data_IF_479965908107
#
_entry.id   IF_479965908107
#
_cell.length_a   1.000
_cell.length_b   1.000
_cell.length_c   1.000
_cell.angle_alpha   90.00
_cell.angle_beta   90.00
_cell.angle_gamma   90.00
#
_symmetry.space_group_name_H-M   'P 1'
#
loop_
_entity.id
_entity.type
_entity.pdbx_description
1 polymer ?
#
# COMPACT_ATOMS: atom_id res chain seq x y z
N UNK A 1 7.29 -6.11 -2.03
CA UNK A 1 6.79 -4.53 -1.45
C UNK A 1 6.26 -4.35 0.10
N UNK A 2 5.18 -5.10 0.11
CA UNK A 2 5.18 -4.92 2.08
C UNK A 2 5.94 -5.42 2.55
N UNK A 3 6.86 -6.53 2.37
CA UNK A 3 7.77 -6.68 3.23
C UNK A 3 9.07 -6.26 3.25
N UNK A 4 9.47 -5.44 2.28
CA UNK A 4 10.16 -4.35 2.74
C UNK A 4 9.86 -3.45 3.19
N UNK A 5 8.73 -2.74 3.10
CA UNK A 5 8.13 -1.88 4.07
C UNK A 5 8.29 -2.19 6.03
N UNK A 6 8.00 -3.32 6.03
CA UNK A 6 7.87 -3.97 7.17
C UNK A 6 9.56 -4.24 7.68
N UNK A 7 10.55 -4.28 6.99
CA UNK A 7 11.28 -4.81 7.62
C UNK A 7 12.56 -3.23 7.49
N UNK A 8 11.80 -2.56 7.06
CA UNK A 8 12.32 -1.30 7.13
C UNK A 8 11.95 -0.30 8.41
N UNK A 9 10.84 -0.97 8.76
CA UNK A 9 10.18 -0.10 10.03
C UNK A 9 10.30 -1.39 11.31
N UNK A 10 10.42 -2.46 10.99
CA UNK A 10 10.82 -3.81 11.95
C UNK A 10 12.20 -3.02 12.45
N UNK A 11 13.11 -2.45 12.21
CA UNK A 11 14.21 -1.89 13.30
C UNK A 11 13.98 -1.01 14.43
N UNK A 12 13.05 -0.05 14.57
CA UNK A 12 13.12 0.36 15.88
C UNK A 12 11.45 -0.34 16.33
N UNK A 13 10.42 -0.83 15.98
CA UNK A 13 9.17 -1.31 16.30
C UNK A 13 9.51 -2.71 16.55
N UNK A 14 10.03 -3.50 16.30
CA UNK A 14 10.25 -4.72 16.71
C UNK A 14 11.79 -4.94 17.12
N UNK A 15 12.91 -5.06 16.53
CA UNK A 15 14.01 -5.38 16.82
C UNK A 15 15.04 -4.93 18.12
N UNK A 16 14.86 -3.24 18.07
CA UNK A 16 14.80 -2.62 19.22
C UNK A 16 13.90 -2.83 20.45
N UNK A 17 12.98 -3.53 20.43
CA UNK A 17 11.74 -3.69 21.22
C UNK A 17 12.10 -4.75 22.10
N UNK A 18 12.35 -4.45 23.23
CA UNK A 18 12.61 -5.49 24.77
C UNK A 18 11.74 -5.99 24.39
N UNK A 19 10.48 -6.16 24.32
CA UNK A 19 9.13 -6.63 24.65
C UNK A 19 8.91 -7.70 23.31
N UNK A 20 9.79 -7.98 22.50
CA UNK A 20 9.75 -8.51 21.37
C UNK A 20 11.30 -9.52 21.54
N UNK A 21 11.12 -10.64 21.89
CA UNK A 21 12.24 -11.51 21.69
C UNK A 21 13.28 -11.73 20.36
N UNK A 22 14.51 -11.48 20.32
CA UNK A 22 15.11 -11.49 19.23
C UNK A 22 14.92 -12.79 18.37
N UNK A 23 14.85 -13.89 19.10
CA UNK A 23 14.34 -14.75 17.61
C UNK A 23 13.51 -14.97 17.09
N UNK A 24 12.15 -13.95 17.44
CA UNK A 24 11.00 -13.80 16.88
C UNK A 24 10.85 -12.51 15.99
N UNK A 25 11.72 -11.87 15.57
CA UNK A 25 11.84 -10.70 15.20
C UNK A 25 11.56 -10.71 13.45
N UNK A 26 12.33 -11.56 12.84
CA UNK A 26 11.77 -11.77 11.60
C UNK A 26 10.85 -12.09 11.13
N UNK A 27 9.95 -12.95 12.34
CA UNK A 27 8.81 -13.85 11.98
C UNK A 27 7.58 -12.89 12.41
N UNK A 28 7.80 -11.94 13.30
CA UNK A 28 6.78 -10.65 13.73
C UNK A 28 7.01 -9.59 12.32
N UNK A 29 8.23 -9.27 11.79
CA UNK A 29 8.15 -8.88 10.53
C UNK A 29 7.23 -9.11 9.62
N UNK A 30 7.90 -10.51 9.36
CA UNK A 30 6.45 -10.74 8.34
C UNK A 30 5.43 -11.58 8.26
N UNK A 31 5.06 -11.22 9.91
CA UNK A 31 3.45 -11.21 10.05
C UNK A 31 2.63 -9.86 10.46
N UNK A 32 4.03 -8.85 10.28
CA UNK A 32 3.14 -7.49 9.71
C UNK A 32 2.93 -7.62 8.56
N UNK A 33 3.78 -7.67 7.92
CA UNK A 33 3.51 -7.90 6.26
C UNK A 33 2.26 -8.42 5.95
N UNK A 34 2.26 -9.53 5.97
CA UNK A 34 0.95 -10.63 5.95
C UNK A 34 -0.49 -9.64 6.33
N UNK A 35 -0.13 -9.44 7.59
CA UNK A 35 -1.43 -8.52 8.16
C UNK A 35 -1.89 -7.50 7.27
N UNK A 36 -0.71 -6.66 6.85
CA UNK A 36 -1.26 -5.77 6.14
C UNK A 36 -1.96 -6.58 4.61
N UNK A 37 -0.73 -6.72 3.90
CA UNK A 37 -1.64 -7.55 2.65
C UNK A 37 -3.02 -8.37 2.67
N UNK A 38 -3.25 -9.21 3.51
CA UNK A 38 -4.47 -10.04 3.76
C UNK A 38 -5.14 -9.01 4.43
N UNK A 39 -4.94 -8.07 5.20
CA UNK A 39 -6.46 -7.01 5.54
C UNK A 39 -6.92 -5.89 4.92
N UNK A 40 -5.94 -5.66 3.62
CA UNK A 40 -6.24 -4.72 3.00
C UNK A 40 -7.28 -5.45 1.63
N UNK A 41 -6.61 -6.73 0.70
CA UNK A 41 -7.30 -7.44 0.44
C UNK A 41 -8.71 -7.88 0.96
N UNK A 42 -9.03 -8.56 2.28
CA UNK A 42 -10.18 -8.42 2.98
C UNK A 42 -11.28 -7.26 2.99
N UNK A 43 -10.79 -5.68 2.95
CA UNK A 43 -11.23 -4.57 3.32
C UNK A 43 -11.79 -4.02 1.63
N UNK A 44 -10.77 -4.94 0.46
CA UNK A 44 -11.61 -4.61 -0.73
C UNK A 44 -12.57 -5.84 -1.09
N UNK A 45 -12.39 -6.65 -0.68
CA UNK A 45 -13.31 -8.03 -0.62
C UNK A 45 -14.72 -7.70 -0.07
N UNK A 46 -14.17 -6.63 0.90
CA UNK A 46 -16.21 -6.30 1.67
C UNK A 46 -16.47 -4.97 1.30
N UNK A 47 -15.69 -4.99 -0.37
CA UNK A 47 -16.68 -3.48 -0.36
C UNK A 47 -16.12 -2.29 -0.24
N UNK A 48 -15.04 -2.22 0.49
CA UNK A 48 -13.99 -1.35 1.60
C UNK A 48 -13.19 -0.17 0.25
N UNK A 49 -13.46 -0.24 -0.69
CA UNK A 49 -12.72 0.47 -1.97
C UNK A 49 -12.81 1.92 -1.79
N UNK A 50 -13.76 2.06 -1.61
CA UNK A 50 -13.79 3.96 -0.93
C UNK A 50 -12.63 4.31 0.46
N UNK A 51 -12.81 3.45 1.08
CA UNK A 51 -11.77 3.38 2.06
C UNK A 51 -10.70 3.58 1.90
N UNK A 52 -10.24 2.88 1.00
CA UNK A 52 -8.90 2.56 0.64
C UNK A 52 -8.34 3.41 -0.40
N UNK A 53 -9.27 3.90 -1.27
CA UNK A 53 -9.07 5.38 -1.95
C UNK A 53 -8.97 6.35 -0.76
N UNK A 54 -9.43 6.74 0.02
CA UNK A 54 -9.42 7.94 1.07
C UNK A 54 -7.95 7.73 1.55
N UNK A 55 -7.49 6.61 1.50
CA UNK A 55 -6.05 6.24 2.42
C UNK A 55 -5.04 6.79 1.51
N UNK A 56 -5.04 6.83 0.06
CA UNK A 56 -4.29 7.18 -0.74
C UNK A 56 -4.61 8.37 -1.24
N UNK A 57 -5.91 8.98 -1.13
CA UNK A 57 -5.88 10.72 -1.54
C UNK A 57 -5.76 11.67 0.31
N UNK A 58 -5.70 11.29 1.17
CA UNK A 58 -5.75 11.17 2.26
C UNK A 58 -3.98 11.48 2.60
N UNK A 59 -3.71 12.42 3.89
CA UNK A 59 -2.54 12.30 4.41
C UNK A 59 -2.02 11.59 5.84
N UNK A 60 -3.70 10.87 5.80
CA UNK A 60 -3.84 10.39 7.32
C UNK A 60 -3.42 8.64 7.10
N UNK A 61 -2.95 8.24 6.01
CA UNK A 61 -2.22 6.63 6.37
C UNK A 61 -1.58 6.55 7.46
N UNK A 62 -0.79 7.38 8.06
CA UNK A 62 0.10 6.76 8.86
C UNK A 62 -0.93 7.49 10.64
N UNK A 63 -2.04 8.22 10.42
CA UNK A 63 -2.99 8.02 11.42
C UNK A 63 -3.53 7.01 12.57
N UNK A 64 -3.61 7.19 13.41
CA UNK A 64 -3.81 5.91 13.66
C UNK A 64 -5.28 5.85 14.57
N UNK A 65 -6.02 7.16 14.24
CA UNK A 65 -7.18 7.63 13.91
C UNK A 65 -8.63 6.80 12.62
N UNK A 66 -7.35 6.79 11.65
CA UNK A 66 -7.87 6.00 10.41
C UNK A 66 -8.76 5.21 10.78
N UNK A 67 -9.83 4.57 10.10
CA UNK A 67 -10.62 2.96 9.91
C UNK A 67 -9.43 2.18 9.73
N UNK A 68 -8.92 2.45 9.00
CA UNK A 68 -8.04 1.40 7.88
C UNK A 68 -7.21 1.04 8.94
N UNK A 69 -6.09 2.06 9.40
CA UNK A 69 -5.43 1.85 10.48
C UNK A 69 -5.55 1.20 11.51
N UNK A 70 -6.59 1.47 11.98
CA UNK A 70 -7.35 0.77 13.16
C UNK A 70 -7.53 -0.73 13.28
N UNK A 71 -8.34 -1.10 11.95
CA UNK A 71 -8.12 -2.28 11.90
C UNK A 71 -7.21 -3.51 11.22
N UNK A 72 -6.16 -2.92 10.70
CA UNK A 72 -4.92 -3.53 10.62
C UNK A 72 -4.36 -3.85 11.96
N UNK A 73 -4.53 -2.80 12.65
CA UNK A 73 -3.58 -2.76 14.02
C UNK A 73 -4.10 -3.51 15.09
N UNK A 74 -5.30 -3.87 15.22
CA UNK A 74 -6.47 -4.91 15.48
C UNK A 74 -5.98 -6.18 15.07
N UNK A 75 -5.57 -6.43 13.67
CA UNK A 75 -5.98 -7.79 13.36
C UNK A 75 -3.98 -8.40 13.43
N UNK A 76 -3.51 -7.22 13.47
CA UNK A 76 -1.88 -7.39 13.69
C UNK A 76 -1.66 -8.12 15.14
N UNK A 77 -2.17 -7.17 15.89
CA UNK A 77 -2.55 -7.37 17.39
C UNK A 77 -2.93 -8.64 18.01
N UNK A 78 -4.21 -9.14 17.28
CA UNK A 78 -4.64 -10.55 17.56
C UNK A 78 -3.43 -11.68 16.74
N UNK A 79 -2.87 -11.25 15.52
CA UNK A 79 -2.19 -12.43 15.35
C UNK A 79 -0.78 -12.96 15.99
N UNK A 80 -0.48 -11.36 16.71
CA UNK A 80 0.78 -11.67 16.92
C UNK A 80 0.85 -11.97 19.08
N UNK A 81 -0.52 -12.18 19.03
CA UNK A 81 -1.55 -12.49 20.40
C UNK A 81 -1.44 -14.35 20.56
N UNK A 82 -1.79 -14.55 18.96
CA UNK A 82 -2.17 -16.18 18.89
C UNK A 82 -1.07 -16.93 18.27
N UNK A 83 -0.41 -16.17 17.50
CA UNK A 83 0.86 -17.07 16.99
C UNK A 83 2.15 -17.06 17.44
N UNK A 84 2.47 -15.70 18.23
CA UNK A 84 3.72 -15.82 18.89
C UNK A 84 3.61 -15.68 20.32
N UNK A 85 2.35 -15.70 21.19
CA UNK A 85 2.20 -15.31 22.57
C UNK A 85 2.49 -14.38 23.12
N UNK A 86 2.52 -13.14 22.63
CA UNK A 86 2.46 -11.65 23.27
C UNK A 86 1.39 -11.74 23.56
N UNK A 87 1.72 -10.24 24.90
CA UNK A 87 0.37 -10.07 25.78
C UNK A 87 0.05 -9.09 25.20
N UNK A 88 -1.17 -8.60 25.26
CA UNK A 88 -1.87 -7.90 24.79
C UNK A 88 -1.48 -6.62 24.87
N UNK A 89 -0.65 -6.06 25.78
CA UNK A 89 -0.26 -5.35 25.72
C UNK A 89 1.10 -4.73 24.73
N UNK A 90 1.69 -5.71 24.99
CA UNK A 90 3.25 -6.16 23.92
C UNK A 90 2.89 -5.85 22.60
N UNK A 91 1.87 -6.39 21.86
CA UNK A 91 1.00 -6.94 20.48
C UNK A 91 0.58 -5.55 20.24
N UNK A 92 -0.12 -5.04 21.04
CA UNK A 92 -0.70 -3.26 20.68
C UNK A 92 0.24 -2.86 20.65
N UNK A 93 1.46 -2.62 21.42
CA UNK A 93 2.20 -1.61 21.46
C UNK A 93 3.25 -1.90 20.23
N UNK A 94 3.63 -2.87 19.34
CA UNK A 94 3.99 -3.14 17.99
C UNK A 94 3.40 -2.75 17.43
N UNK A 95 1.70 -2.92 17.22
CA UNK A 95 1.21 -3.21 16.16
C UNK A 95 0.80 -1.51 15.66
N UNK A 96 0.22 -1.07 16.84
CA UNK A 96 -0.25 0.22 16.93
C UNK A 96 1.40 1.47 16.36
N UNK A 97 2.43 0.98 16.42
CA UNK A 97 3.77 1.36 15.84
C UNK A 97 3.92 1.46 14.56
N UNK A 98 3.55 -0.42 14.01
CA UNK A 98 4.13 -1.02 12.83
C UNK A 98 3.41 -0.77 11.61
N UNK A 99 2.43 -0.70 12.01
CA UNK A 99 0.98 -0.89 10.91
C UNK A 99 1.02 0.66 10.12
N UNK A 100 0.94 2.27 11.13
CA UNK A 100 0.70 3.51 10.49
C UNK A 100 2.43 4.26 9.85
N UNK A 101 3.35 3.22 10.08
CA UNK A 101 4.41 3.52 9.45
C UNK A 101 4.89 2.70 7.91
N UNK A 102 4.29 1.62 8.19
CA UNK A 102 4.03 0.86 6.79
C UNK A 102 2.81 1.52 6.18
N UNK A 103 1.91 1.86 6.69
CA UNK A 103 0.94 2.19 5.60
C UNK A 103 1.02 3.87 5.09
N UNK A 104 1.85 4.82 5.88
CA UNK A 104 2.14 5.75 5.87
C UNK A 104 3.29 6.10 4.59
N UNK A 105 4.08 5.03 4.53
CA UNK A 105 5.58 4.99 3.58
C UNK A 105 4.65 4.33 2.60
N UNK A 106 4.02 3.28 2.24
CA UNK A 106 2.98 2.83 1.39
C UNK A 106 2.67 4.06 0.32
N UNK A 107 1.62 4.66 1.10
CA UNK A 107 0.98 5.64 0.38
C UNK A 107 2.06 6.55 -0.01
N UNK A 108 2.81 6.80 0.52
CA UNK A 108 4.06 8.25 -0.06
C UNK A 108 4.75 8.01 -0.68
N UNK A 109 5.15 6.60 -0.70
CA UNK A 109 6.21 6.02 -2.13
C UNK A 109 5.39 6.48 -3.30
N UNK A 110 3.86 5.18 -3.12
CA UNK A 110 2.84 5.59 -4.19
C UNK A 110 2.48 6.78 -4.72
N UNK A 111 2.64 7.75 -3.96
CA UNK A 111 2.20 9.57 -4.44
C UNK A 111 3.73 9.79 -5.07
N UNK A 112 5.05 9.29 -4.76
CA UNK A 112 6.44 9.69 -5.19
C UNK A 112 6.10 9.50 -7.01
N UNK A 113 6.36 10.55 -7.93
CA UNK A 113 6.39 10.06 -9.13
C UNK A 113 7.78 9.60 -9.25
N UNK A 114 8.75 9.73 -9.10
CA UNK A 114 10.37 9.51 -8.98
C UNK A 114 10.62 7.87 -8.60
N UNK A 115 9.20 7.42 -7.46
CA UNK A 115 9.64 5.71 -7.05
C UNK A 115 8.47 5.08 -7.85
N UNK A 116 9.17 4.16 -9.11
CA UNK A 116 8.62 3.73 -9.46
C UNK A 116 8.18 2.23 -9.15
N UNK A 117 8.91 1.95 -7.85
CA UNK A 117 8.73 0.42 -7.02
C UNK A 117 7.90 0.00 -6.46
N UNK A 118 6.65 1.53 -6.13
CA UNK A 118 5.28 1.43 -5.52
C UNK A 118 4.45 1.96 -6.30
N UNK A 119 4.32 1.48 -7.80
CA UNK A 119 3.16 2.28 -8.37
C UNK A 119 1.77 1.94 -7.85
N UNK A 120 0.66 2.99 -8.05
CA UNK A 120 -0.57 2.73 -7.46
C UNK A 120 -1.23 0.91 -7.91
N UNK A 121 -1.08 1.18 -8.99
CA UNK A 121 -1.62 -0.07 -10.19
C UNK A 121 -1.26 -1.20 -9.39
N UNK A 122 0.46 -1.18 -9.27
CA UNK A 122 1.15 -2.75 -8.76
C UNK A 122 0.25 -3.33 -7.46
N UNK A 123 0.02 -1.84 -6.43
CA UNK A 123 -0.42 -2.05 -4.78
C UNK A 123 -2.24 -2.50 -5.24
N UNK A 124 -2.94 -1.97 -6.00
CA UNK A 124 -4.05 -2.39 -6.50
C UNK A 124 -4.04 -4.05 -6.92
N UNK A 125 -3.60 -4.25 -7.82
CA UNK A 125 -3.08 -5.57 -8.09
C UNK A 125 -2.60 -7.12 -7.07
N UNK A 126 -1.68 -6.16 -6.53
CA UNK A 126 -1.49 -7.20 -5.41
C UNK A 126 -2.68 -7.11 -4.29
N UNK A 127 -3.24 -6.25 -3.81
CA UNK A 127 -4.31 -6.28 -3.29
C UNK A 127 -5.42 -6.92 -3.84
N UNK A 128 -5.52 -6.97 -4.97
CA UNK A 128 -7.19 -7.82 -5.51
C UNK A 128 -6.26 -9.39 -6.10
N UNK A 129 -5.46 -9.80 -4.83
CA UNK A 129 -5.07 -10.93 -5.24
C UNK A 129 -4.69 -11.54 -6.50
N UNK A 130 -3.89 -11.01 -7.08
CA UNK A 130 -3.73 -11.00 -8.55
C UNK A 130 -4.60 -12.39 -9.60
N UNK A 131 -5.47 -12.14 -8.87
CA UNK A 131 -6.84 -13.34 -9.93
C UNK A 131 -7.60 -12.44 -10.71
N UNK A 132 -8.43 -12.80 -11.95
CA UNK A 132 -8.62 -11.70 -12.46
C UNK A 132 -8.33 -10.39 -13.04
N UNK A 133 -7.64 -10.21 -14.18
CA UNK A 133 -7.34 -8.93 -14.91
C UNK A 133 -8.83 -7.77 -15.14
N UNK A 134 -10.11 -8.67 -15.58
CA UNK A 134 -11.55 -8.21 -15.24
C UNK A 134 -11.64 -7.50 -14.34
N UNK A 135 -11.54 -8.08 -13.09
CA UNK A 135 -12.21 -7.30 -11.77
C UNK A 135 -10.92 -6.33 -11.09
N UNK A 136 -9.25 -6.35 -12.01
CA UNK A 136 -8.80 -4.93 -11.35
C UNK A 136 -9.11 -4.25 -12.29
N UNK A 137 -9.26 -4.72 -13.44
CA UNK A 137 -9.78 -2.97 -14.80
C UNK A 137 -11.06 -2.32 -14.23
N UNK A 138 -11.91 -2.98 -14.15
CA UNK A 138 -13.39 -2.69 -13.01
C UNK A 138 -12.90 -1.62 -12.17
N UNK A 139 -12.12 -2.20 -11.08
CA UNK A 139 -11.53 -1.87 -9.81
C UNK A 139 -10.77 -0.32 -10.52
N UNK A 140 -9.84 0.05 -11.17
CA UNK A 140 -9.10 1.14 -11.87
C UNK A 140 -9.95 2.01 -12.57
N UNK A 141 -11.01 1.27 -13.67
CA UNK A 141 -11.94 2.30 -14.20
C UNK A 141 -13.02 3.20 -13.66
N UNK A 142 -13.26 1.81 -12.59
CA UNK A 142 -14.37 2.84 -11.38
C UNK A 142 -13.52 3.90 -10.30
N UNK A 143 -12.14 3.67 -9.48
CA UNK A 143 -11.60 4.37 -8.54
C UNK A 143 -10.54 4.86 -9.17
N UNK A 144 -9.81 4.88 -10.21
CA UNK A 144 -8.54 4.55 -10.50
C UNK A 144 -8.38 6.77 -10.71
N UNK A 145 -9.65 6.88 -11.05
CA UNK A 145 -9.69 8.45 -10.68
C UNK A 145 -9.04 8.94 -9.51
N UNK A 146 -9.37 8.41 -8.70
CA UNK A 146 -9.56 8.76 -7.04
C UNK A 146 -7.98 8.75 -6.95
N UNK A 147 -7.54 7.87 -7.67
CA UNK A 147 -6.00 7.63 -7.40
C UNK A 147 -4.94 8.33 -7.90
N UNK A 148 -5.68 9.16 -8.71
CA UNK A 148 -4.87 10.03 -9.95
C UNK A 148 -4.00 9.56 -10.76
N UNK A 149 -4.78 8.48 -11.64
CA UNK A 149 -4.47 7.20 -12.43
C UNK A 149 -5.14 8.07 -13.83
N UNK A 150 -6.38 8.69 -13.68
CA UNK A 150 -7.16 9.96 -14.60
C UNK A 150 -6.12 10.72 -15.09
N UNK A 151 -5.12 10.65 -15.76
CA UNK A 151 -4.47 11.45 -16.59
C UNK A 151 -5.08 12.66 -17.10
N UNK A 152 -6.09 12.69 -18.07
CA UNK A 152 -6.42 13.47 -19.09
C UNK A 152 -7.68 14.41 -18.31
N UNK A 153 -8.18 13.90 -17.59
CA UNK A 153 -9.21 14.51 -16.53
C UNK A 153 -10.68 14.34 -17.19
N UNK A 154 -11.15 13.32 -18.02
CA UNK A 154 -12.16 12.79 -18.83
C UNK A 154 -13.49 12.25 -17.48
N UNK A 155 -13.11 11.64 -16.26
CA UNK A 155 -13.37 10.43 -15.53
C UNK A 155 -13.43 9.47 -15.80
N UNK A 156 -12.31 9.39 -16.34
CA UNK A 156 -12.46 7.45 -17.07
C UNK A 156 -11.05 7.37 -16.48
N UNK A 157 -10.44 5.74 -16.47
CA UNK A 157 -9.33 5.43 -16.30
C UNK A 157 -9.10 4.58 -17.62
N UNK A 158 -8.72 5.02 -18.84
CA UNK A 158 -8.47 3.64 -19.65
C UNK A 158 -7.23 3.78 -21.01
N UNK A 159 -7.07 3.36 -21.39
CA UNK A 159 -5.70 3.66 -22.46
C UNK A 159 -5.05 4.93 -22.56
N UNK A 160 -5.91 5.54 -22.93
CA UNK A 160 -5.91 7.12 -23.34
C UNK A 160 -5.06 8.03 -22.39
N UNK A 161 -5.29 7.50 -20.81
CA UNK A 161 -4.49 7.83 -19.48
C UNK A 161 -3.24 7.24 -19.17
N UNK A 162 -3.00 5.82 -19.87
CA UNK A 162 -1.77 5.69 -19.81
C UNK A 162 -0.67 5.86 -21.18
N UNK A 163 -1.29 6.57 -22.53
CA UNK A 163 -0.68 7.22 -23.12
C UNK A 163 -0.51 8.55 -22.96
N UNK A 164 -1.43 9.53 -22.20
CA UNK A 164 -1.05 10.94 -21.49
C UNK A 164 -0.25 10.49 -19.76
N UNK A 165 0.08 9.71 -19.50
CA UNK A 165 1.29 9.36 -18.47
C UNK A 165 2.55 9.17 -18.78
N UNK A 166 2.47 8.59 -19.79
CA UNK A 166 3.69 8.14 -20.72
C UNK A 166 4.51 9.48 -21.84
N UNK A 167 3.04 10.05 -22.38
CA UNK A 167 3.85 11.18 -22.95
C UNK A 167 4.06 12.38 -22.22
N UNK A 168 3.47 12.68 -20.89
CA UNK A 168 3.66 14.11 -19.59
C UNK A 168 4.96 13.47 -18.65
N UNK A 169 5.68 12.28 -18.51
CA UNK A 169 6.49 11.91 -17.98
C UNK A 169 7.49 12.19 -18.76
N UNK A 170 7.61 12.50 -20.16
CA UNK A 170 9.16 12.80 -21.24
C UNK A 170 9.22 11.58 -21.74
N UNK A 171 8.29 10.74 -21.97
CA UNK A 171 8.33 9.57 -22.37
C UNK A 171 8.16 9.13 -24.15
N UNK A 172 8.63 8.59 -24.87
CA UNK A 172 8.83 8.66 -26.23
C UNK A 172 8.60 9.80 -27.77
N UNK A 173 7.56 10.69 -27.01
CA UNK A 173 7.75 12.05 -27.77
C UNK A 173 9.20 13.09 -27.66
N UNK A 174 9.58 13.28 -26.79
CA UNK A 174 10.75 13.51 -26.44
C UNK A 174 12.23 12.66 -27.80
N UNK A 175 11.82 11.28 -27.46
CA UNK A 175 13.15 10.16 -28.22
C UNK A 175 12.45 10.34 -29.63
N UNK A 176 11.06 10.51 -30.15
CA UNK A 176 11.09 10.97 -31.34
C UNK A 176 10.96 11.87 -32.36
N UNK A 177 10.80 13.09 -31.30
CA UNK A 177 11.24 14.42 -31.81
C UNK A 177 12.53 14.68 -32.06
N UNK A 178 13.58 14.26 -31.01
CA UNK A 178 14.53 14.10 -31.57
C UNK A 178 15.24 13.14 -32.80
N UNK A 179 14.59 11.82 -33.16
CA UNK A 179 14.98 11.21 -34.81
C UNK A 179 14.03 11.48 -35.81
N UNK A 180 13.47 12.54 -35.94
CA UNK A 180 12.94 13.25 -37.62
C UNK A 180 12.79 14.62 -37.45
N UNK A 181 14.08 15.32 -36.58
CA UNK A 181 14.39 16.78 -36.67
C UNK A 181 15.04 16.80 -36.84
N UNK A 182 15.48 16.44 -38.32
CA UNK A 182 16.37 17.91 -39.28
C UNK A 182 15.81 16.94 -40.67
#
# INVERSE_FOLDING_TARGET
MFEQLAQQFGVDSVINNPAVPNEKNEAVIGEASNSVMSGLQKLVSEGGMDQLAGLFQGNNAADSNNPVVQKLTQELTGNLGQKFGFSASDATGVASKLIPQILGSLVGKAKDPNDSSFEISDIIGAISGGGDNAGIMDAISKYGGQFGLDQNGDGKVDMSDAMDAVTKKGGIGGMLGGLFGK
#
